data_IF_850308948195
#
_entry.id   IF_850308948195
#
_cell.length_a   1.000
_cell.length_b   1.000
_cell.length_c   1.000
_cell.angle_alpha   90.00
_cell.angle_beta   90.00
_cell.angle_gamma   90.00
#
_symmetry.space_group_name_H-M   'P 1'
#
loop_
_entity.id
_entity.type
_entity.pdbx_description
1 polymer ?
#
# COMPACT_ATOMS: atom_id res chain seq x y z
N UNK A 1 9.05 67.48 62.02
CA UNK A 1 9.01 66.36 61.11
C UNK A 1 9.80 66.30 60.20
N UNK A 2 10.48 65.24 59.86
CA UNK A 2 11.53 65.23 58.85
C UNK A 2 11.32 63.34 58.14
N UNK A 3 10.60 63.85 57.07
CA UNK A 3 10.33 62.92 56.03
C UNK A 3 11.65 61.73 55.85
N UNK A 4 10.77 60.60 56.11
CA UNK A 4 12.05 59.48 55.58
C UNK A 4 11.50 58.60 54.22
N UNK A 5 12.43 58.79 53.29
CA UNK A 5 12.45 58.43 51.95
C UNK A 5 12.40 57.14 52.25
N UNK A 6 11.91 56.11 51.56
CA UNK A 6 11.71 54.71 51.49
C UNK A 6 12.28 54.23 50.12
N UNK A 7 13.03 54.52 50.04
CA UNK A 7 13.43 53.41 48.07
C UNK A 7 13.07 52.43 47.60
N UNK A 8 11.69 52.41 47.21
CA UNK A 8 10.92 51.19 46.40
C UNK A 8 11.68 50.64 45.66
N UNK A 9 12.46 49.51 45.57
CA UNK A 9 13.24 48.61 44.39
C UNK A 9 12.08 48.29 43.77
N UNK A 10 11.52 48.22 42.12
CA UNK A 10 10.94 48.00 41.53
C UNK A 10 11.54 46.74 40.84
N UNK A 11 11.39 45.53 41.23
CA UNK A 11 12.07 44.43 40.28
C UNK A 11 11.22 44.04 39.43
N UNK A 12 11.74 44.45 37.94
CA UNK A 12 11.01 44.83 36.40
C UNK A 12 11.15 42.71 36.48
N UNK A 13 10.40 42.39 36.82
CA UNK A 13 10.15 40.63 35.82
C UNK A 13 10.15 40.65 34.56
N UNK A 14 11.18 40.30 33.93
CA UNK A 14 11.76 40.43 32.19
C UNK A 14 11.29 38.60 32.47
N UNK A 15 10.04 38.52 31.70
CA UNK A 15 9.29 37.31 31.14
C UNK A 15 10.31 36.84 29.39
N UNK A 16 10.88 35.86 29.83
CA UNK A 16 11.63 35.57 28.63
C UNK A 16 10.53 34.71 28.00
N UNK A 17 10.15 35.04 26.79
CA UNK A 17 9.10 34.44 25.82
C UNK A 17 9.60 32.62 26.18
N UNK A 18 9.78 31.98 26.67
CA UNK A 18 10.23 30.37 26.14
C UNK A 18 9.63 29.96 25.08
N UNK A 19 10.30 30.23 23.98
CA UNK A 19 9.96 29.99 22.83
C UNK A 19 10.17 28.45 22.77
N UNK A 20 9.03 27.59 22.88
CA UNK A 20 8.93 25.96 22.90
C UNK A 20 9.66 25.98 21.23
N UNK A 21 10.46 25.08 21.95
CA UNK A 21 11.60 24.19 20.94
C UNK A 21 10.64 23.28 20.78
N UNK A 22 10.41 23.29 19.41
CA UNK A 22 9.52 22.07 18.58
C UNK A 22 10.34 21.36 18.58
N UNK A 23 10.49 20.10 19.34
CA UNK A 23 11.05 19.09 19.37
C UNK A 23 10.86 18.58 17.75
N UNK A 24 12.43 18.47 16.66
CA UNK A 24 11.86 17.88 15.60
C UNK A 24 11.69 16.74 15.35
N UNK A 25 10.44 16.73 15.42
CA UNK A 25 10.15 15.62 14.82
C UNK A 25 10.55 14.54 13.83
N UNK A 26 10.89 12.78 13.83
CA UNK A 26 11.55 12.72 12.78
C UNK A 26 10.61 12.09 11.42
N UNK A 27 11.89 12.23 10.05
CA UNK A 27 11.24 12.33 8.80
C UNK A 27 10.18 11.97 8.86
N UNK A 28 9.73 10.27 8.87
CA UNK A 28 8.65 9.52 8.98
C UNK A 28 7.41 9.93 9.87
N UNK A 29 7.75 10.39 10.79
CA UNK A 29 6.92 10.32 12.16
C UNK A 29 5.61 10.95 11.77
N UNK A 30 4.20 10.36 11.57
CA UNK A 30 3.05 10.61 11.30
C UNK A 30 2.22 11.00 12.55
N UNK A 31 1.53 11.50 12.30
CA UNK A 31 0.04 11.55 13.32
C UNK A 31 -0.38 10.17 14.07
N UNK A 32 -0.84 9.40 12.80
CA UNK A 32 -1.20 8.32 13.23
C UNK A 32 -0.80 6.96 12.21
N UNK A 33 -0.74 5.66 13.58
CA UNK A 33 0.24 4.55 13.20
C UNK A 33 0.20 4.64 11.32
N UNK A 34 1.04 3.74 10.81
CA UNK A 34 1.09 3.57 9.34
C UNK A 34 1.00 2.15 9.63
N UNK A 35 -0.37 1.45 9.18
CA UNK A 35 -0.34 0.04 8.63
C UNK A 35 -0.23 -0.55 7.33
N UNK A 36 0.92 -1.33 6.97
CA UNK A 36 1.13 -2.09 6.02
C UNK A 36 0.53 -3.45 6.06
N UNK A 37 -0.11 -3.33 4.87
CA UNK A 37 -1.46 -4.21 4.38
C UNK A 37 -0.82 -5.14 2.86
N UNK A 38 -0.06 -6.31 3.33
CA UNK A 38 0.31 -7.34 2.00
C UNK A 38 -0.82 -7.51 1.13
N UNK A 39 -0.25 -8.09 -0.12
CA UNK A 39 -1.30 -8.65 -1.10
C UNK A 39 -1.80 -10.13 -1.49
N UNK A 40 -1.82 -10.40 -2.43
CA UNK A 40 -2.16 -11.67 -2.55
C UNK A 40 -1.01 -12.71 -2.30
N UNK A 41 -1.18 -14.27 -1.98
CA UNK A 41 0.19 -14.70 -1.03
C UNK A 41 1.13 -14.05 -0.46
N UNK A 42 0.65 -12.83 0.39
CA UNK A 42 1.42 -12.56 1.34
C UNK A 42 1.81 -12.99 2.56
N UNK A 43 2.93 -12.50 2.61
CA UNK A 43 3.00 -13.23 3.81
C UNK A 43 4.14 -12.18 5.06
N UNK A 44 4.63 -12.75 6.40
CA UNK A 44 4.80 -11.65 7.24
C UNK A 44 6.79 -11.93 6.97
N UNK A 45 6.98 -12.76 7.35
CA UNK A 45 8.54 -13.38 6.83
C UNK A 45 8.62 -14.58 6.07
N UNK A 46 9.16 -14.97 4.88
CA UNK A 46 9.40 -16.36 4.31
C UNK A 46 10.70 -16.42 4.29
N UNK A 47 10.84 -17.63 4.48
CA UNK A 47 12.70 -17.78 4.88
C UNK A 47 13.57 -16.73 5.60
N UNK A 48 13.28 -16.08 6.44
CA UNK A 48 13.77 -15.12 7.15
C UNK A 48 13.76 -13.48 6.27
N UNK A 49 13.14 -13.21 4.97
CA UNK A 49 12.70 -12.25 4.26
C UNK A 49 11.32 -11.73 4.52
N UNK A 50 11.42 -10.12 4.89
CA UNK A 50 9.59 -9.85 4.81
C UNK A 50 8.98 -9.37 3.29
N UNK A 51 8.04 -9.39 3.51
CA UNK A 51 7.26 -9.10 2.55
C UNK A 51 7.57 -7.73 1.96
N UNK A 52 7.45 -6.68 2.96
CA UNK A 52 8.02 -5.15 2.48
C UNK A 52 9.32 -4.89 3.11
N UNK A 53 10.17 -5.37 2.18
CA UNK A 53 11.72 -5.84 2.61
C UNK A 53 12.45 -4.59 3.30
N UNK A 54 12.58 -4.68 4.31
CA UNK A 54 13.53 -2.97 4.48
C UNK A 54 12.58 -2.04 5.02
N UNK A 55 11.24 -2.05 4.42
CA UNK A 55 10.53 -0.85 4.73
C UNK A 55 10.32 -0.50 6.09
N UNK A 56 9.57 -1.61 7.11
CA UNK A 56 9.27 -1.34 8.64
C UNK A 56 10.44 -0.77 9.02
N UNK A 57 11.66 -1.14 9.07
CA UNK A 57 13.14 -0.66 9.16
C UNK A 57 13.12 1.33 8.97
N UNK A 58 13.19 0.99 8.15
CA UNK A 58 13.35 2.30 7.45
C UNK A 58 12.41 3.42 7.65
N UNK A 59 11.13 3.18 7.68
CA UNK A 59 10.29 3.85 8.14
C UNK A 59 10.25 4.46 9.92
N UNK A 60 10.64 3.01 10.57
CA UNK A 60 10.38 3.42 11.80
C UNK A 60 11.36 4.29 12.55
N UNK A 61 12.51 3.63 11.99
CA UNK A 61 13.97 4.31 12.11
C UNK A 61 13.99 5.86 11.95
N UNK A 62 13.24 6.48 11.36
CA UNK A 62 12.85 8.00 11.22
C UNK A 62 11.19 8.37 11.73
N UNK A 63 11.05 7.42 12.81
CA UNK A 63 9.78 7.69 13.76
C UNK A 63 8.85 8.03 13.66
N UNK A 64 8.31 6.80 12.32
CA UNK A 64 7.04 6.05 12.26
C UNK A 64 6.89 5.41 13.00
N UNK A 65 5.16 4.92 13.71
CA UNK A 65 5.05 4.19 14.12
C UNK A 65 4.46 3.00 12.95
N UNK A 66 4.88 2.04 13.03
CA UNK A 66 4.75 1.22 11.69
C UNK A 66 4.13 -0.18 12.17
N UNK A 67 3.20 -0.48 11.42
CA UNK A 67 2.56 -2.44 12.12
C UNK A 67 2.63 -3.07 10.37
N UNK A 68 2.60 -4.16 10.72
CA UNK A 68 2.24 -4.82 9.77
C UNK A 68 1.23 -5.85 9.36
N UNK A 69 0.43 -6.05 9.05
CA UNK A 69 -1.23 -6.28 9.01
C UNK A 69 -0.91 -7.70 8.46
N UNK A 70 -1.53 -9.11 9.19
CA UNK A 70 -1.20 -9.94 8.70
C UNK A 70 -2.92 -10.76 8.36
N UNK A 71 -3.34 -10.61 7.13
CA UNK A 71 -4.54 -10.92 6.71
C UNK A 71 -4.74 -12.65 5.85
N UNK A 72 -5.33 -12.94 5.66
CA UNK A 72 -5.44 -14.82 4.72
C UNK A 72 -4.37 -13.95 3.19
N UNK A 73 -4.10 -15.10 2.61
CA UNK A 73 -2.92 -14.89 1.63
C UNK A 73 -4.08 -14.75 0.36
N UNK A 74 -4.96 -15.84 0.30
CA UNK A 74 -6.15 -15.79 -0.37
C UNK A 74 -7.41 -15.97 0.19
N UNK A 75 -7.96 -14.68 0.21
CA UNK A 75 -9.58 -14.89 0.19
C UNK A 75 -10.23 -13.46 -0.32
N UNK A 76 -11.53 -13.68 -0.29
CA UNK A 76 -12.14 -12.11 -1.01
C UNK A 76 -11.70 -10.93 -0.39
N UNK A 77 -11.75 -9.72 -1.44
CA UNK A 77 -11.39 -8.75 -0.38
C UNK A 77 -12.19 -8.20 0.71
N UNK A 78 -13.37 -8.18 1.03
CA UNK A 78 -13.89 -8.17 2.40
C UNK A 78 -13.82 -8.98 3.45
N UNK A 79 -13.15 -10.35 2.94
CA UNK A 79 -12.58 -11.42 4.05
C UNK A 79 -11.22 -10.81 4.50
N UNK A 80 -10.65 -10.41 3.69
CA UNK A 80 -9.46 -9.91 4.30
C UNK A 80 -9.52 -8.91 5.06
N UNK A 81 -9.99 -7.95 4.51
CA UNK A 81 -10.85 -6.34 5.14
C UNK A 81 -11.32 -6.78 6.32
N UNK A 82 -12.24 -7.42 6.83
CA UNK A 82 -12.88 -7.83 8.09
C UNK A 82 -11.54 -8.20 9.18
N UNK A 83 -10.53 -9.14 9.07
CA UNK A 83 -9.41 -9.14 9.53
C UNK A 83 -8.57 -8.50 9.24
N UNK A 84 -8.71 -7.10 8.48
CA UNK A 84 -7.61 -6.20 8.82
C UNK A 84 -8.22 -5.53 9.97
N UNK A 85 -9.64 -4.83 10.07
CA UNK A 85 -10.70 -4.14 10.47
C UNK A 85 -10.43 -4.53 12.10
N UNK A 86 -10.33 -6.06 12.34
CA UNK A 86 -10.38 -6.84 13.55
C UNK A 86 -8.64 -6.01 14.13
N UNK A 87 -7.35 -6.24 13.21
CA UNK A 87 -6.50 -5.69 13.90
C UNK A 87 -6.50 -4.36 14.07
N UNK A 88 -6.87 -3.18 13.01
CA UNK A 88 -6.99 -1.88 13.41
C UNK A 88 -7.49 -1.53 14.24
N UNK A 89 -8.31 -1.85 15.28
CA UNK A 89 -9.74 -2.22 16.33
C UNK A 89 -8.59 -2.10 17.52
N UNK A 90 -8.10 -3.46 17.13
CA UNK A 90 -6.92 -3.82 18.29
C UNK A 90 -5.75 -2.81 18.38
N UNK A 91 -4.91 -2.27 17.28
CA UNK A 91 -4.26 -1.48 17.51
C UNK A 91 -4.16 0.13 18.10
N UNK A 92 -5.84 0.61 17.39
CA UNK A 92 -6.01 1.72 18.24
C UNK A 92 -6.36 1.46 19.70
N UNK A 93 -6.97 0.45 20.01
CA UNK A 93 -7.75 0.60 21.61
C UNK A 93 -6.12 0.32 22.43
N UNK A 94 -4.66 -0.40 21.90
CA UNK A 94 -3.33 -0.51 22.06
C UNK A 94 -2.51 0.67 22.26
N UNK A 95 -2.77 1.27 21.33
CA UNK A 95 -1.92 2.85 20.90
C UNK A 95 -2.71 4.09 21.67
N UNK A 96 -3.76 3.79 21.52
CA UNK A 96 -4.68 5.09 21.97
C UNK A 96 -4.84 5.79 20.79
N UNK A 97 -4.46 5.76 19.81
CA UNK A 97 -4.36 6.40 18.51
C UNK A 97 -6.06 6.83 17.97
N UNK A 98 -6.55 7.62 17.48
CA UNK A 98 -7.92 7.45 16.68
C UNK A 98 -7.95 7.09 15.26
N UNK A 99 -7.15 7.00 14.81
CA UNK A 99 -7.23 6.84 13.47
C UNK A 99 -5.65 5.45 13.16
N UNK A 100 -5.66 5.04 11.85
CA UNK A 100 -4.49 4.55 11.05
C UNK A 100 -3.98 5.09 9.81
N UNK A 101 -2.86 5.00 9.06
CA UNK A 101 -3.18 5.22 7.61
C UNK A 101 -2.65 4.34 7.08
N UNK A 102 -3.42 3.33 6.30
CA UNK A 102 -2.96 2.61 5.59
C UNK A 102 -2.49 2.40 4.81
N UNK A 103 -1.71 1.33 3.94
CA UNK A 103 -0.66 1.23 2.80
C UNK A 103 -0.94 0.03 2.50
N UNK A 104 -1.86 0.05 1.45
CA UNK A 104 -2.13 -1.81 1.06
C UNK A 104 -1.03 -1.81 -0.19
N UNK A 105 -0.61 -2.91 -0.85
CA UNK A 105 0.17 -3.23 -1.85
C UNK A 105 -0.52 -4.31 -2.42
N UNK A 106 -0.57 -4.26 -4.03
CA UNK A 106 -1.43 -5.46 -4.80
C UNK A 106 -3.07 -5.65 -4.40
N UNK A 107 -3.28 -6.38 -3.86
CA UNK A 107 -4.81 -7.01 -2.91
C UNK A 107 -4.63 -6.26 -2.16
N UNK A 108 -4.04 -5.98 -0.91
CA UNK A 108 -3.90 -5.14 -0.34
C UNK A 108 -4.39 -4.04 -0.25
N UNK A 109 -4.50 -3.19 -1.36
CA UNK A 109 -5.36 -1.88 -1.82
C UNK A 109 -7.04 -2.26 -1.81
N UNK A 110 -7.36 -2.74 -2.22
CA UNK A 110 -9.01 -3.58 -2.09
C UNK A 110 -9.01 -3.43 -0.64
N UNK A 111 -7.90 -4.54 -0.15
CA UNK A 111 -8.30 -5.02 1.37
C UNK A 111 -8.56 -3.57 2.17
N UNK A 112 -7.57 -2.56 1.89
CA UNK A 112 -7.77 -1.35 3.30
C UNK A 112 -9.04 -0.38 2.48
N UNK A 113 -9.01 -0.42 1.33
CA UNK A 113 -10.53 0.02 0.77
C UNK A 113 -11.92 -0.11 1.87
N UNK A 114 -11.91 -1.95 1.79
CA UNK A 114 -13.01 -2.29 2.39
C UNK A 114 -13.09 -1.61 4.13
N UNK A 115 -11.65 -1.23 4.54
CA UNK A 115 -11.77 -1.19 5.88
C UNK A 115 -11.70 0.51 6.17
N UNK A 116 -11.70 1.34 5.15
CA UNK A 116 -12.25 3.02 5.40
C UNK A 116 -13.47 2.95 4.41
N UNK A 117 -14.06 1.93 4.13
CA UNK A 117 -15.26 2.20 3.62
C UNK A 117 -16.65 2.29 4.43
N UNK A 118 -15.92 0.70 5.54
CA UNK A 118 -16.93 0.24 6.02
C UNK A 118 -16.57 1.23 7.58
N UNK A 119 -15.43 1.70 7.69
CA UNK A 119 -15.28 1.98 9.20
C UNK A 119 -14.26 3.63 8.86
N UNK A 120 -15.03 4.50 8.49
CA UNK A 120 -14.20 5.84 7.86
C UNK A 120 -13.61 6.53 9.08
N UNK A 121 -14.30 6.32 10.23
CA UNK A 121 -13.93 7.13 11.37
C UNK A 121 -12.89 6.50 12.14
N UNK A 122 -12.03 5.10 11.58
CA UNK A 122 -10.61 4.77 12.02
C UNK A 122 -9.56 5.04 11.27
N UNK A 123 -9.89 5.86 9.98
CA UNK A 123 -9.05 5.88 8.45
C UNK A 123 -8.63 7.16 8.61
N UNK A 124 -7.43 7.27 8.45
CA UNK A 124 -7.20 8.83 8.11
C UNK A 124 -6.89 8.77 6.60
N UNK A 125 -5.74 8.18 5.74
CA UNK A 125 -5.67 7.82 4.67
C UNK A 125 -5.56 6.23 4.03
N UNK A 126 -5.85 5.99 3.11
CA UNK A 126 -5.39 4.64 2.16
C UNK A 126 -3.99 4.58 1.06
N UNK A 127 -3.53 4.24 0.90
CA UNK A 127 -2.65 4.44 0.13
C UNK A 127 -2.45 2.96 -0.87
N UNK A 128 -2.89 3.15 -2.10
CA UNK A 128 -2.54 1.49 -2.60
C UNK A 128 -1.47 1.73 -3.48
N UNK A 129 -0.59 0.99 -3.52
CA UNK A 129 0.62 0.71 -4.24
C UNK A 129 0.53 -0.83 -5.22
N UNK A 130 0.59 -0.43 -6.54
CA UNK A 130 -0.19 -1.55 -7.47
C UNK A 130 -1.18 -1.83 -7.18
N UNK A 131 -1.77 -1.88 -6.79
CA UNK A 131 -3.30 -1.91 -6.56
C UNK A 131 -3.99 -2.75 -7.35
N UNK A 132 -4.76 -3.86 -7.10
CA UNK A 132 -5.69 -4.37 -8.05
C UNK A 132 -7.13 -3.60 -7.94
N UNK A 133 -7.22 -2.34 -7.86
CA UNK A 133 -8.15 -1.41 -8.03
C UNK A 133 -9.43 -1.66 -8.95
N UNK A 134 -9.17 -1.68 -10.52
CA UNK A 134 -9.84 -2.19 -11.30
C UNK A 134 -10.02 -3.73 -11.90
N UNK A 135 -8.96 -4.14 -11.47
CA UNK A 135 -8.95 -5.67 -11.75
C UNK A 135 -7.40 -6.15 -12.84
N UNK A 136 -7.01 -7.25 -12.39
CA UNK A 136 -5.81 -7.69 -13.38
C UNK A 136 -6.24 -8.60 -14.83
N UNK A 137 -5.33 -8.48 -15.88
CA UNK A 137 -5.87 -8.79 -17.07
C UNK A 137 -5.17 -10.12 -17.27
N UNK A 138 -4.42 -10.56 -16.11
CA UNK A 138 -3.59 -11.85 -15.81
C UNK A 138 -4.74 -12.77 -14.89
N UNK A 139 -5.83 -12.21 -14.01
CA UNK A 139 -6.54 -12.94 -13.57
C UNK A 139 -7.80 -12.94 -14.36
N UNK A 140 -7.54 -11.95 -15.17
CA UNK A 140 -9.16 -12.98 -16.49
C UNK A 140 -8.68 -13.91 -17.59
N UNK A 141 -7.49 -14.24 -17.21
CA UNK A 141 -6.92 -14.78 -18.61
C UNK A 141 -6.96 -16.18 -18.07
N UNK A 142 -6.75 -16.13 -16.70
CA UNK A 142 -6.61 -17.20 -15.48
C UNK A 142 -7.68 -18.04 -15.36
N UNK A 143 -8.66 -16.85 -14.85
CA UNK A 143 -9.90 -17.40 -14.50
C UNK A 143 -11.14 -17.96 -16.02
N UNK A 144 -10.59 -17.47 -17.33
CA UNK A 144 -11.38 -17.21 -18.66
C UNK A 144 -11.29 -18.98 -19.49
N UNK A 145 -12.10 -19.48 -19.88
CA UNK A 145 -12.32 -20.13 -20.69
C UNK A 145 -11.54 -20.01 -21.76
N UNK A 146 -10.61 -20.85 -21.92
CA UNK A 146 -9.47 -20.81 -23.35
C UNK A 146 -10.10 -21.92 -24.55
N UNK A 147 -10.16 -22.02 -25.38
CA UNK A 147 -10.42 -22.98 -26.28
C UNK A 147 -9.03 -24.34 -26.84
N UNK A 148 -9.10 -25.48 -26.83
CA UNK A 148 -8.00 -25.97 -26.78
C UNK A 148 -7.60 -25.89 -28.56
N UNK A 149 -6.27 -25.65 -28.41
CA UNK A 149 -5.38 -25.23 -29.52
C UNK A 149 -5.37 -24.42 -30.13
N UNK A 150 -5.90 -23.25 -29.54
CA UNK A 150 -5.77 -21.29 -29.60
C UNK A 150 -4.45 -21.05 -29.35
N UNK A 151 -4.16 -19.80 -29.99
CA UNK A 151 -3.67 -18.62 -29.46
C UNK A 151 -3.40 -18.33 -27.93
N UNK A 152 -4.57 -18.12 -28.03
CA UNK A 152 -4.55 -17.67 -26.51
C UNK A 152 -4.92 -18.72 -25.39
N UNK A 153 -4.57 -20.08 -25.69
CA UNK A 153 -4.27 -21.33 -24.95
C UNK A 153 -2.66 -21.01 -24.65
N UNK A 154 -1.77 -21.12 -25.99
CA UNK A 154 -0.58 -21.04 -25.61
C UNK A 154 -0.36 -19.76 -24.38
N UNK A 155 -1.06 -19.20 -24.78
CA UNK A 155 -0.99 -17.62 -23.99
C UNK A 155 -0.94 -17.94 -21.86
N UNK A 156 -2.25 -18.45 -22.17
CA UNK A 156 -2.80 -18.69 -20.81
C UNK A 156 -1.65 -20.05 -20.17
N UNK A 157 -1.29 -21.13 -20.58
CA UNK A 157 -0.32 -21.39 -20.43
C UNK A 157 0.95 -21.60 -19.90
N UNK A 158 1.69 -20.08 -20.50
CA UNK A 158 2.55 -19.44 -20.49
C UNK A 158 2.28 -18.19 -19.07
N UNK A 159 1.12 -18.19 -18.83
CA UNK A 159 0.86 -16.90 -17.93
C UNK A 159 0.74 -18.10 -16.29
N UNK A 160 0.25 -19.27 -16.23
CA UNK A 160 -0.04 -19.73 -15.47
C UNK A 160 1.02 -20.68 -14.97
N UNK A 161 2.23 -20.73 -15.85
CA UNK A 161 3.85 -20.55 -15.72
C UNK A 161 4.53 -19.74 -14.49
N UNK A 162 4.59 -18.49 -15.33
CA UNK A 162 4.43 -17.78 -14.58
C UNK A 162 4.39 -17.75 -13.02
N UNK A 163 2.95 -17.51 -13.22
CA UNK A 163 2.52 -17.40 -11.96
C UNK A 163 2.30 -18.66 -10.75
N UNK A 164 2.60 -19.29 -11.77
CA UNK A 164 3.57 -20.76 -10.57
C UNK A 164 4.44 -20.50 -10.40
N UNK A 165 5.81 -20.09 -10.76
CA UNK A 165 7.11 -19.64 -10.58
C UNK A 165 7.05 -18.60 -9.31
N UNK A 166 5.95 -17.86 -9.45
CA UNK A 166 6.28 -16.71 -8.56
C UNK A 166 5.53 -17.45 -6.92
N UNK A 167 4.52 -17.67 -7.20
CA UNK A 167 3.93 -18.85 -5.70
C UNK A 167 4.90 -19.61 -5.41
N UNK A 168 5.92 -20.51 -6.27
CA UNK A 168 7.03 -20.96 -5.46
C UNK A 168 8.22 -20.46 -4.58
N UNK A 169 8.38 -19.15 -5.11
CA UNK A 169 9.15 -18.37 -4.52
C UNK A 169 8.75 -17.46 -3.33
N UNK A 170 7.12 -17.29 -3.36
CA UNK A 170 6.41 -16.25 -2.37
C UNK A 170 5.84 -17.06 -1.53
N UNK A 171 5.55 -18.07 -1.27
CA UNK A 171 4.89 -19.09 -0.77
C UNK A 171 5.05 -19.17 0.69
N UNK A 172 4.41 -18.20 1.28
CA UNK A 172 4.28 -18.42 2.62
C UNK A 172 2.66 -18.84 3.42
N UNK A 173 2.76 -19.43 4.20
CA UNK A 173 1.25 -20.01 4.66
C UNK A 173 0.65 -18.79 6.16
N UNK A 174 -0.67 -18.98 6.02
CA UNK A 174 -1.01 -18.20 7.87
C UNK A 174 -2.11 -19.40 8.45
N UNK A 175 -1.91 -19.24 9.83
CA UNK A 175 -3.13 -19.59 10.23
C UNK A 175 -4.95 -19.87 9.85
N UNK A 176 -4.34 -18.44 9.40
CA UNK A 176 -6.20 -17.97 8.44
C UNK A 176 -6.87 -19.14 7.46
N UNK A 177 -7.91 -18.92 7.25
CA UNK A 177 -8.85 -19.11 6.31
C UNK A 177 -8.60 -18.84 4.94
N UNK A 178 -8.31 -20.00 4.11
CA UNK A 178 -7.86 -19.58 2.41
C UNK A 178 -8.61 -19.82 1.28
N UNK A 179 -9.20 -19.40 0.71
CA UNK A 179 -9.58 -19.47 -0.46
C UNK A 179 -9.41 -19.03 -1.59
N UNK A 180 -8.09 -19.40 -2.64
CA UNK A 180 -8.01 -18.77 -3.65
C UNK A 180 -8.73 -18.69 -4.91
N UNK A 181 -9.55 -19.21 -5.03
CA UNK A 181 -11.09 -19.06 -6.01
C UNK A 181 -11.95 -17.29 -5.78
N UNK A 182 -12.31 -17.39 -4.29
CA UNK A 182 -12.87 -16.01 -4.11
C UNK A 182 -11.76 -15.10 -4.74
N UNK A 183 -10.12 -15.45 -4.17
CA UNK A 183 -9.21 -14.29 -4.32
C UNK A 183 -9.00 -14.43 -5.79
N UNK A 184 -9.08 -15.12 -6.43
CA UNK A 184 -9.27 -15.06 -8.46
C UNK A 184 -10.34 -14.36 -8.42
N UNK A 185 -11.47 -14.78 -8.65
CA UNK A 185 -12.91 -13.67 -8.39
C UNK A 185 -13.14 -12.58 -8.14
N UNK A 186 -12.26 -11.82 -7.32
CA UNK A 186 -12.14 -10.96 -6.90
C UNK A 186 -11.48 -9.69 -7.54
N UNK A 187 -9.89 -10.34 -7.75
CA UNK A 187 -8.83 -9.69 -8.35
C UNK A 187 -9.02 -9.74 -9.99
N UNK A 188 -10.13 -10.34 -10.69
CA UNK A 188 -10.86 -10.05 -12.05
C UNK A 188 -11.18 -8.84 -12.42
N UNK A 189 -11.12 -8.25 -13.47
CA UNK A 189 -11.62 -6.71 -14.07
C UNK A 189 -12.99 -6.87 -13.65
N UNK A 190 -14.17 -7.79 -14.00
CA UNK A 190 -16.00 -8.01 -13.41
C UNK A 190 -15.32 -8.13 -11.95
N UNK A 191 -14.56 -8.74 -10.89
CA UNK A 191 -14.61 -8.90 -9.72
C UNK A 191 -14.51 -7.84 -8.77
N UNK A 192 -13.35 -7.03 -9.56
CA UNK A 192 -13.16 -5.87 -9.01
C UNK A 192 -14.05 -4.78 -9.39
N UNK A 193 -14.88 -4.06 -10.66
CA UNK A 193 -15.70 -3.60 -10.80
C UNK A 193 -17.03 -3.70 -10.04
N UNK A 194 -17.35 -4.95 -9.55
CA UNK A 194 -18.46 -5.24 -8.90
C UNK A 194 -18.29 -5.08 -7.28
N UNK A 195 -16.97 -5.00 -6.97
CA UNK A 195 -16.59 -4.33 -5.43
C UNK A 195 -15.91 -3.12 -5.84
N UNK A 196 -16.03 -2.36 -6.73
CA UNK A 196 -15.96 -0.65 -6.60
C UNK A 196 -17.13 -0.04 -6.68
N UNK A 197 -18.53 -0.77 -6.96
CA UNK A 197 -19.37 -0.41 -6.89
C UNK A 197 -20.30 -0.29 -5.12
N UNK A 198 -19.64 -1.18 -4.93
CA UNK A 198 -20.07 -1.21 -2.68
C UNK A 198 -19.05 -0.35 -2.38
N UNK A 199 -17.88 0.21 -2.73
CA UNK A 199 -16.96 0.65 -1.73
C UNK A 199 -15.99 1.86 -2.98
N UNK A 200 -16.83 2.69 -3.43
CA UNK A 200 -16.72 3.44 -4.71
C UNK A 200 -14.97 4.25 -4.39
N UNK A 201 -14.94 4.85 -2.77
CA UNK A 201 -14.30 5.57 -2.51
C UNK A 201 -13.06 5.63 -3.44
N UNK A 202 -12.57 7.03 -3.37
CA UNK A 202 -10.95 7.09 -4.30
C UNK A 202 -10.76 6.81 -5.56
N UNK A 203 -11.88 5.80 -6.13
CA UNK A 203 -11.81 5.58 -7.37
C UNK A 203 -11.85 6.59 -8.37
N UNK A 204 -11.00 6.62 -9.43
CA UNK A 204 -11.44 7.34 -10.55
C UNK A 204 -12.42 7.17 -11.78
N UNK A 205 -13.00 7.96 -11.79
CA UNK A 205 -14.45 7.75 -12.98
C UNK A 205 -14.06 7.52 -14.06
N UNK A 206 -12.62 8.52 -14.31
CA UNK A 206 -12.48 8.53 -15.91
C UNK A 206 -11.20 6.84 -15.98
N UNK A 207 -10.64 5.81 -17.08
CA UNK A 207 -10.11 5.09 -17.40
C UNK A 207 -8.63 5.08 -16.70
N UNK A 208 -7.94 6.28 -16.59
CA UNK A 208 -6.92 6.19 -16.56
C UNK A 208 -6.58 7.66 -15.79
N UNK A 209 -7.53 8.39 -15.17
CA UNK A 209 -7.52 9.86 -14.16
C UNK A 209 -6.97 9.42 -12.93
N UNK A 210 -6.89 10.71 -12.33
CA UNK A 210 -6.87 10.55 -10.71
C UNK A 210 -8.70 10.55 -10.31
N UNK A 211 -8.19 10.00 -9.09
CA UNK A 211 -9.87 9.82 -8.37
C UNK A 211 -10.11 10.76 -7.05
N UNK A 212 -10.54 10.79 -6.23
CA UNK A 212 -10.69 12.15 -5.00
C UNK A 212 -9.84 12.23 -4.05
N UNK A 213 -8.57 13.22 -3.85
CA UNK A 213 -7.42 13.17 -2.83
C UNK A 213 -8.29 13.14 -1.43
N UNK A 214 -9.26 13.97 -1.55
CA UNK A 214 -10.58 13.72 -0.03
C UNK A 214 -11.66 12.94 -0.33
N UNK A 215 -12.17 11.82 -0.40
CA UNK A 215 -13.33 11.15 -0.82
C UNK A 215 -14.85 11.87 0.88
N UNK A 216 -15.86 11.50 -0.30
CA UNK A 216 -17.06 11.49 0.40
C UNK A 216 -16.91 11.32 1.98
N UNK A 217 -16.25 10.26 2.63
CA UNK A 217 -16.20 9.59 3.78
C UNK A 217 -15.12 9.94 4.87
N UNK A 218 -14.48 11.13 4.00
CA UNK A 218 -13.70 11.79 4.78
C UNK A 218 -12.23 10.92 4.93
N UNK A 219 -11.99 10.24 4.05
CA UNK A 219 -10.47 9.49 4.30
C UNK A 219 -9.71 10.01 3.06
N UNK A 220 -8.50 10.10 2.95
CA UNK A 220 -7.28 10.77 2.22
C UNK A 220 -6.76 9.32 1.33
N UNK A 221 -7.23 9.74 -0.26
CA UNK A 221 -6.66 8.64 -1.11
C UNK A 221 -5.62 8.85 -1.64
N UNK A 222 -4.55 7.97 -2.06
CA UNK A 222 -3.48 7.96 -2.88
C UNK A 222 -2.80 6.90 -3.52
N UNK A 223 -2.23 7.12 -5.02
CA UNK A 223 -1.92 5.41 -5.12
C UNK A 223 -0.25 5.60 -5.84
N UNK A 224 0.61 4.87 -6.27
CA UNK A 224 1.32 4.88 -7.36
C UNK A 224 1.37 3.26 -7.60
N UNK A 225 2.28 3.64 -8.88
CA UNK A 225 2.47 2.03 -8.95
C UNK A 225 3.83 1.96 -10.25
N UNK A 226 4.47 0.90 -10.46
CA UNK A 226 5.42 0.30 -11.48
C UNK A 226 4.82 0.50 -12.86
N UNK A 227 5.55 1.20 -13.95
CA UNK A 227 5.37 0.33 -15.39
C UNK A 227 6.15 -0.28 -16.29
N UNK A 228 6.82 -1.00 -15.67
CA UNK A 228 8.11 -2.16 -16.28
C UNK A 228 8.41 -3.18 -15.41
N UNK A 229 7.76 -4.01 -16.29
CA UNK A 229 8.24 -5.35 -16.25
C UNK A 229 9.39 -6.33 -16.01
N UNK A 230 10.56 -5.42 -16.46
CA UNK A 230 11.81 -5.92 -16.59
C UNK A 230 12.58 -4.95 -15.81
N UNK A 231 13.55 -4.96 -14.73
CA UNK A 231 14.30 -3.90 -13.83
C UNK A 231 15.50 -4.28 -13.48
N UNK A 232 15.65 -5.57 -13.21
CA UNK A 232 17.40 -6.57 -12.83
C UNK A 232 17.32 -7.78 -13.49
N UNK A 233 18.52 -8.42 -13.50
CA UNK A 233 18.71 -9.65 -14.36
C UNK A 233 19.31 -10.35 -13.36
N UNK A 234 19.33 -9.82 -12.61
CA UNK A 234 19.85 -10.43 -11.07
C UNK A 234 18.59 -10.73 -9.89
N UNK A 235 17.56 -10.49 -10.46
CA UNK A 235 16.33 -10.91 -9.96
C UNK A 235 15.72 -11.93 -10.42
N UNK A 236 15.49 -12.89 -10.15
CA UNK A 236 15.04 -14.38 -10.94
C UNK A 236 13.14 -13.79 -10.98
N UNK A 237 12.70 -13.26 -10.17
CA UNK A 237 11.29 -12.81 -10.06
C UNK A 237 11.14 -12.12 -11.59
N UNK A 238 12.40 -11.43 -12.28
CA UNK A 238 11.79 -10.46 -13.08
C UNK A 238 11.31 -11.26 -14.68
N UNK A 239 11.77 -12.55 -14.55
CA UNK A 239 11.70 -13.62 -15.99
C UNK A 239 10.23 -14.13 -15.67
N UNK A 240 9.32 -13.95 -14.70
CA UNK A 240 8.28 -13.94 -14.60
C UNK A 240 7.45 -13.03 -14.79
N UNK A 241 7.84 -11.75 -14.07
CA UNK A 241 6.86 -10.42 -14.75
C UNK A 241 7.01 -10.33 -15.87
N UNK A 242 8.25 -10.56 -16.37
CA UNK A 242 7.79 -10.55 -18.18
C UNK A 242 7.17 -10.97 -18.81
N UNK A 243 7.03 -12.38 -18.63
CA UNK A 243 5.45 -13.23 -19.24
C UNK A 243 4.58 -13.02 -18.76
N UNK A 244 4.24 -12.22 -17.48
CA UNK A 244 2.97 -12.55 -16.85
C UNK A 244 2.53 -10.25 -17.51
N UNK A 245 3.32 -9.70 -17.83
CA UNK A 245 3.30 -8.83 -18.51
C UNK A 245 2.50 -8.86 -19.91
N UNK A 246 2.81 -9.75 -20.36
CA UNK A 246 2.07 -10.00 -21.89
C UNK A 246 0.96 -10.36 -21.77
N UNK A 247 0.15 -10.07 -20.35
CA UNK A 247 -1.70 -10.12 -20.86
C UNK A 247 -2.14 -8.55 -20.98
N UNK A 248 -1.24 -8.10 -21.32
CA UNK A 248 -1.62 -6.27 -20.93
C UNK A 248 -1.11 -5.49 -22.30
N UNK A 249 -1.45 -4.94 -22.87
CA UNK A 249 -1.19 -4.11 -24.16
C UNK A 249 -1.00 -2.45 -24.19
N UNK A 250 -0.40 -2.48 -22.72
CA UNK A 250 -0.03 -0.91 -22.13
C UNK A 250 0.65 -1.67 -20.82
N UNK A 251 1.48 -0.24 -20.64
CA UNK A 251 2.06 0.04 -19.12
C UNK A 251 1.64 -1.02 -18.11
N UNK A 252 2.05 -1.61 -17.32
CA UNK A 252 1.89 -2.70 -16.61
C UNK A 252 3.41 -2.48 -15.72
N UNK A 253 3.03 -3.42 -14.59
CA UNK A 253 4.03 -3.82 -13.40
C UNK A 253 4.09 -5.71 -13.63
N UNK A 254 3.89 -6.16 -14.90
CA UNK A 254 3.77 -7.32 -14.63
C UNK A 254 2.68 -8.16 -13.80
N UNK A 255 1.80 -7.79 -13.13
CA UNK A 255 0.43 -8.45 -12.50
C UNK A 255 -0.98 -7.47 -13.37
N UNK A 256 -1.11 -5.88 -12.75
CA UNK A 256 -1.31 -5.00 -12.76
C UNK A 256 -1.32 -4.01 -14.14
N UNK A 257 -2.21 -3.58 -14.93
CA UNK A 257 -2.03 -2.72 -15.58
C UNK A 257 -1.87 -1.31 -15.26
N UNK A 258 -1.24 -0.24 -15.38
CA UNK A 258 -0.81 0.88 -14.92
C UNK A 258 -2.16 1.79 -14.26
N UNK A 259 -3.28 2.15 -15.35
CA UNK A 259 -4.45 3.15 -15.11
C UNK A 259 -5.40 1.97 -14.12
N UNK A 260 -5.16 0.69 -14.11
CA UNK A 260 -6.02 -0.28 -13.27
C UNK A 260 -5.68 0.36 -11.73
N UNK A 261 -4.53 0.55 -11.42
CA UNK A 261 -3.88 0.64 -10.09
C UNK A 261 -4.53 2.05 -9.74
N UNK A 262 -5.03 2.97 -10.14
CA UNK A 262 -5.37 4.37 -9.85
C UNK A 262 -6.56 4.67 -8.91
N UNK A 263 -5.89 5.18 -7.74
CA UNK A 263 -6.77 5.83 -6.45
C UNK A 263 -6.37 6.42 -6.29
N UNK A 264 -7.10 7.82 -5.53
CA UNK A 264 -7.24 9.16 -4.90
C UNK A 264 -6.41 9.67 -6.38
N UNK A 265 -5.50 10.35 -5.31
CA UNK A 265 -4.20 11.01 -6.34
C UNK A 265 -3.51 10.32 -6.70
N UNK A 266 -2.81 9.97 -7.76
CA UNK A 266 -1.71 9.10 -8.13
C UNK A 266 -0.64 10.04 -8.22
N UNK A 267 0.43 9.59 -7.03
CA UNK A 267 1.41 10.18 -7.33
C UNK A 267 2.73 10.17 -8.23
N UNK A 268 2.71 8.87 -8.82
CA UNK A 268 3.14 7.97 -10.41
C UNK A 268 2.63 7.28 -10.29
N UNK A 269 2.67 6.82 -11.34
CA UNK A 269 2.26 5.42 -12.18
C UNK A 269 3.08 5.13 -13.44
N UNK A 270 4.25 5.34 -13.31
CA UNK A 270 5.52 4.62 -14.68
C UNK A 270 7.10 4.77 -13.37
N UNK A 271 6.85 4.76 -12.56
CA UNK A 271 7.98 3.94 -12.18
C UNK A 271 8.88 2.97 -12.62
N UNK A 272 10.07 2.79 -13.23
CA UNK A 272 10.53 1.42 -13.27
C UNK A 272 11.11 0.52 -12.18
N UNK A 273 9.95 0.05 -11.54
CA UNK A 273 9.49 -1.40 -11.00
C UNK A 273 8.51 -1.53 -11.67
N UNK A 274 8.97 -3.57 -11.39
CA UNK A 274 7.58 -4.75 -11.43
C UNK A 274 6.94 -4.32 -10.46
N UNK A 275 5.89 -5.60 -10.14
CA UNK A 275 5.01 -5.22 -8.51
C UNK A 275 5.87 -6.04 -7.68
N UNK A 276 7.16 -6.43 -8.23
CA UNK A 276 7.82 -7.03 -6.68
C UNK A 276 8.66 -5.72 -6.01
N UNK A 277 9.04 -5.20 -7.48
CA UNK A 277 10.30 -4.00 -7.03
C UNK A 277 9.50 -2.48 -6.15
N UNK A 278 7.93 -2.96 -6.12
CA UNK A 278 7.38 -1.94 -5.38
C UNK A 278 7.17 -2.30 -3.87
N UNK A 279 7.97 -3.69 -3.52
CA UNK A 279 7.51 -3.71 -2.03
C UNK A 279 9.22 -3.95 -1.44
N UNK A 280 10.00 -3.33 -2.62
CA UNK A 280 11.53 -3.62 -2.27
C UNK A 280 11.57 -5.40 -2.86
N UNK A 281 10.95 -6.20 -3.06
CA UNK A 281 11.19 -7.53 -3.42
C UNK A 281 12.03 -7.94 -4.81
N UNK A 282 13.03 -8.92 -5.42
CA UNK A 282 13.20 -9.56 -4.06
C UNK A 282 14.67 -9.35 -3.41
N UNK A 283 14.31 -9.04 -1.89
CA UNK A 283 15.93 -8.90 -1.30
C UNK A 283 16.44 -7.56 -1.60
N UNK A 284 15.67 -6.59 -1.90
CA UNK A 284 16.11 -5.64 -2.47
C UNK A 284 16.73 -5.00 -4.07
N UNK A 285 16.95 -6.53 -4.43
CA UNK A 285 17.46 -6.66 -5.97
C UNK A 285 16.18 -5.65 -7.06
N UNK A 286 16.18 -4.09 -7.15
CA UNK A 286 15.70 -3.66 -8.16
C UNK A 286 16.89 -2.90 -9.40
N UNK A 287 15.80 -2.43 -10.08
CA UNK A 287 16.21 -0.98 -11.12
C UNK A 287 17.30 -0.16 -10.52
N UNK A 288 18.43 -0.30 -11.29
CA UNK A 288 19.73 0.93 -10.74
C UNK A 288 19.84 2.04 -10.80
N UNK A 289 18.80 2.84 -11.63
CA UNK A 289 18.71 4.00 -11.96
C UNK A 289 17.71 4.30 -11.70
N UNK A 290 16.54 3.54 -11.08
CA UNK A 290 14.79 4.40 -10.91
C UNK A 290 15.08 5.01 -9.08
N UNK A 291 14.23 5.72 -8.67
CA UNK A 291 13.53 5.99 -7.37
C UNK A 291 13.70 4.71 -6.51
N UNK A 292 14.53 4.39 -5.67
CA UNK A 292 14.56 3.57 -4.97
C UNK A 292 13.29 3.25 -4.44
N UNK A 293 12.58 1.85 -4.13
CA UNK A 293 11.44 1.75 -3.29
C UNK A 293 11.27 2.37 -1.74
N UNK A 294 12.28 1.79 -1.33
CA UNK A 294 11.95 2.17 0.59
C UNK A 294 12.05 4.05 0.14
N UNK A 295 12.31 4.36 -0.37
CA UNK A 295 12.95 5.90 -0.46
C UNK A 295 11.09 6.86 -0.80
N UNK A 296 10.15 5.29 -2.01
CA UNK A 296 9.14 6.00 -2.17
C UNK A 296 8.48 6.21 -0.72
N UNK A 297 8.41 5.15 -0.15
CA UNK A 297 7.47 5.12 1.37
C UNK A 297 7.89 5.68 2.34
N UNK A 298 9.52 6.32 2.17
CA UNK A 298 9.59 6.70 3.62
C UNK A 298 9.25 8.85 2.71
N UNK A 299 9.38 8.80 1.67
CA UNK A 299 8.64 10.38 0.66
C UNK A 299 7.18 10.47 1.64
N UNK A 300 6.49 9.48 0.95
CA UNK A 300 4.71 9.38 1.47
C UNK A 300 5.08 9.59 2.72
N UNK A 301 5.83 8.71 3.77
CA UNK A 301 5.07 8.60 5.32
C UNK A 301 5.89 10.64 5.94
N UNK A 302 6.31 11.35 4.71
CA UNK A 302 6.97 12.79 5.30
C UNK A 302 5.78 13.25 4.39
N UNK A 303 5.29 13.09 3.88
CA UNK A 303 4.08 13.80 2.68
C UNK A 303 2.78 13.23 4.14
N UNK A 304 2.33 12.20 4.23
CA UNK A 304 1.35 12.04 5.57
C UNK A 304 1.57 12.91 6.62
N UNK A 305 2.32 13.04 7.34
CA UNK A 305 2.91 13.85 7.95
C UNK A 305 3.02 15.45 8.15
N UNK A 306 3.31 15.79 6.84
CA UNK A 306 2.68 17.25 6.26
C UNK A 306 1.89 17.35 6.33
N UNK A 307 0.84 16.75 5.93
CA UNK A 307 -1.04 16.98 6.12
C UNK A 307 -1.79 16.72 7.00
N UNK A 308 -0.71 16.60 8.87
CA UNK A 308 -1.38 16.30 9.71
C UNK A 308 -1.97 14.45 10.15
N UNK A 309 -1.20 13.91 9.28
CA UNK A 309 -1.92 12.17 9.78
C UNK A 309 -1.06 11.66 9.88
#
# INVERSE_FOLDING_TARGET
>A
MKLKFIALMLFTLVTVPITSVSAATGYTQTKYPIVLVHGLFGFDTLAGVDYFFGIPHSLTKDGATVYVAQVSATNSSEVRGEQLLAQVETLLAATGAEKVNLIGHSHGGPTTRYVASVRPDLVASVTSIGGVNKGSKVADLVRGTVSEGSGSEQLAVKLAQGLTTLINLLSGGSDLDQDPLASLATLTTEGSLAFNQHYPEGVPTSECGNGDLLASNGVYYYSWTGSSTFTNVFDPTDAAMMVLGLAFDGPNDGLVGACSTHLGKVIRDDYQMNHLDEINGLLGIHHLFETDPVTLYRQHANRLKLQGL
#
